data_IF_676014678950
#
_entry.id   IF_676014678950
#
_cell.length_a   1.000
_cell.length_b   1.000
_cell.length_c   1.000
_cell.angle_alpha   90.00
_cell.angle_beta   90.00
_cell.angle_gamma   90.00
#
_symmetry.space_group_name_H-M   'P 1'
#
loop_
_entity.id
_entity.type
_entity.pdbx_description
1 polymer ?
#
# COMPACT_ATOMS: atom_id res chain seq x y z
N UNK A 1 2.77 -3.73 9.46
CA UNK A 1 1.34 -4.07 9.19
C UNK A 1 0.35 -3.31 9.48
N UNK A 2 -0.31 -3.55 10.53
CA UNK A 2 -1.75 -2.29 10.93
C UNK A 2 -1.03 -0.96 10.79
N UNK A 3 0.24 -0.61 11.01
CA UNK A 3 0.27 1.07 10.34
C UNK A 3 0.56 1.57 8.84
N UNK A 4 0.94 0.23 8.23
CA UNK A 4 1.76 0.98 6.98
C UNK A 4 0.97 0.12 5.68
N UNK A 5 0.31 -0.86 5.85
CA UNK A 5 -0.94 -1.46 4.81
C UNK A 5 -2.12 -0.93 5.13
N UNK A 6 -2.52 -1.18 4.05
CA UNK A 6 -4.34 -0.07 3.92
C UNK A 6 -5.27 -1.37 4.84
N UNK A 7 -6.31 -0.64 5.09
CA UNK A 7 -7.88 -0.60 5.96
C UNK A 7 -7.84 -2.22 5.29
N UNK A 8 -7.85 -2.70 4.17
CA UNK A 8 -8.34 -4.11 4.12
C UNK A 8 -7.52 -4.81 3.89
N UNK A 9 -5.97 -4.75 4.06
CA UNK A 9 -5.03 -6.04 4.09
C UNK A 9 -4.78 -6.05 6.08
N UNK A 10 -4.87 -4.93 6.44
CA UNK A 10 -5.08 -5.21 7.94
C UNK A 10 -5.92 -5.71 8.50
N UNK A 11 -7.16 -5.72 7.67
CA UNK A 11 -8.39 -6.07 8.45
C UNK A 11 -8.83 -7.88 8.44
N UNK A 12 -7.99 -7.63 6.61
CA UNK A 12 -8.36 -9.45 5.92
C UNK A 12 -7.26 -10.31 7.28
N UNK A 13 -6.26 -10.01 7.65
CA UNK A 13 -4.94 -10.63 8.44
C UNK A 13 -5.56 -10.80 9.58
N UNK A 14 -5.82 -9.61 10.17
CA UNK A 14 -6.52 -9.46 11.86
C UNK A 14 -7.87 -9.98 11.82
N UNK A 15 -8.83 -10.62 10.57
CA UNK A 15 -10.15 -11.66 10.86
C UNK A 15 -9.47 -12.91 10.54
N UNK A 16 -8.30 -13.32 9.89
CA UNK A 16 -7.88 -14.81 10.45
C UNK A 16 -7.24 -14.79 12.09
N UNK A 17 -6.75 -13.24 12.69
CA UNK A 17 -6.25 -14.04 14.16
C UNK A 17 -7.72 -14.07 14.86
N UNK A 18 -8.81 -13.57 14.41
CA UNK A 18 -10.20 -13.61 15.67
C UNK A 18 -10.15 -15.10 14.97
N UNK A 19 -10.50 -15.76 14.21
CA UNK A 19 -11.16 -16.96 13.55
C UNK A 19 -10.04 -17.89 14.64
N UNK A 20 -8.61 -17.34 15.28
CA UNK A 20 -7.91 -18.15 16.53
C UNK A 20 -7.96 -18.03 17.32
N UNK A 21 -9.29 -17.36 17.95
CA UNK A 21 -9.95 -16.39 19.34
C UNK A 21 -9.53 -15.32 19.69
N UNK A 22 -8.43 -14.42 18.78
CA UNK A 22 -8.08 -13.44 19.13
C UNK A 22 -9.49 -12.23 19.52
N UNK A 23 -9.88 -11.98 20.09
CA UNK A 23 -11.47 -10.93 19.71
C UNK A 23 -10.81 -9.80 19.63
N UNK A 24 -11.34 -8.86 18.96
CA UNK A 24 -11.06 -7.46 18.79
C UNK A 24 -9.65 -6.97 17.60
N UNK A 25 -8.85 -8.27 17.26
CA UNK A 25 -7.77 -8.23 16.39
C UNK A 25 -8.20 -7.35 15.30
N UNK A 26 -9.54 -7.74 14.37
CA UNK A 26 -9.86 -6.91 13.52
C UNK A 26 -9.92 -5.26 13.39
N UNK A 27 -10.72 -4.96 14.87
CA UNK A 27 -10.71 -3.79 14.88
C UNK A 27 -9.40 -2.83 15.29
N UNK A 28 -8.16 -3.69 16.40
CA UNK A 28 -6.99 -2.98 16.84
C UNK A 28 -6.24 -3.06 15.18
N UNK A 29 -5.92 -3.74 13.59
CA UNK A 29 -5.60 -3.90 12.98
C UNK A 29 -6.28 -2.58 11.90
N UNK A 30 -8.03 -2.34 12.12
CA UNK A 30 -8.56 -0.96 11.18
C UNK A 30 -7.97 -0.12 11.70
N UNK A 31 -8.00 -0.21 13.32
CA UNK A 31 -7.57 1.47 13.98
C UNK A 31 -6.07 2.03 13.60
N UNK A 32 -5.30 1.08 13.69
CA UNK A 32 -3.59 1.08 13.36
C UNK A 32 -4.03 1.53 11.85
N UNK A 33 -4.71 0.99 10.59
CA UNK A 33 -4.74 1.19 9.55
C UNK A 33 -4.71 3.09 8.98
N UNK A 34 -6.12 2.99 9.75
CA UNK A 34 -6.84 4.24 9.91
C UNK A 34 -5.73 5.34 10.42
N UNK A 35 -5.20 5.38 11.26
CA UNK A 35 -4.26 6.40 11.78
C UNK A 35 -3.03 6.46 11.07
N UNK A 36 -2.39 5.42 10.04
CA UNK A 36 -1.23 5.25 9.57
C UNK A 36 -1.86 6.37 7.91
N UNK A 37 -3.30 5.85 7.62
CA UNK A 37 -3.89 6.60 6.14
C UNK A 37 -3.80 8.11 6.64
N UNK A 38 -4.38 8.47 7.70
CA UNK A 38 -4.35 9.67 8.06
C UNK A 38 -2.96 10.49 7.91
N UNK A 39 -2.20 10.07 8.88
CA UNK A 39 -1.19 10.38 8.70
C UNK A 39 -0.10 10.39 7.48
N UNK A 40 -0.45 9.82 6.30
CA UNK A 40 0.08 9.40 5.23
C UNK A 40 -0.55 10.55 4.73
N UNK A 41 -2.03 10.76 4.50
CA UNK A 41 -2.58 11.82 4.18
C UNK A 41 -2.23 13.48 4.23
N UNK A 42 -2.58 13.45 5.41
CA UNK A 42 -2.16 14.62 6.20
C UNK A 42 -0.74 15.21 6.14
N UNK A 43 -0.22 14.25 6.73
CA UNK A 43 1.55 14.27 7.01
C UNK A 43 2.76 14.46 5.55
N UNK A 44 1.44 13.48 4.27
CA UNK A 44 2.00 13.85 2.78
C UNK A 44 2.04 15.11 2.79
N UNK A 45 0.90 16.03 2.42
CA UNK A 45 0.64 17.20 2.33
C UNK A 45 1.62 18.72 3.11
N UNK A 46 1.73 18.04 4.28
CA UNK A 46 2.87 18.70 5.33
C UNK A 46 4.16 18.53 4.47
N UNK A 47 4.73 17.62 4.39
CA UNK A 47 6.11 17.21 3.54
C UNK A 47 5.79 17.95 2.07
N UNK A 48 5.24 17.79 1.89
CA UNK A 48 5.06 18.79 0.18
C UNK A 48 5.03 20.33 0.52
N UNK A 49 4.73 20.50 1.30
CA UNK A 49 4.55 22.07 1.33
C UNK A 49 5.86 22.43 2.49
N UNK A 50 6.45 22.05 3.25
CA UNK A 50 7.77 21.44 3.45
C UNK A 50 9.01 21.95 2.71
N UNK A 51 8.66 20.55 1.49
CA UNK A 51 9.73 20.44 0.17
C UNK A 51 9.40 21.87 -0.68
N UNK A 52 8.21 22.26 -0.85
CA UNK A 52 8.28 23.81 -1.56
C UNK A 52 9.19 24.67 -0.72
N UNK A 53 8.62 25.22 0.57
CA UNK A 53 9.46 25.93 1.43
C UNK A 53 10.57 26.22 1.61
N UNK A 54 11.63 24.70 1.21
CA UNK A 54 13.07 24.64 1.37
C UNK A 54 13.35 24.14 0.38
N UNK A 55 12.64 24.63 -1.01
CA UNK A 55 13.45 24.33 -2.55
C UNK A 55 13.55 23.24 -2.77
N UNK A 56 13.04 21.55 -2.07
CA UNK A 56 13.15 20.37 -2.89
C UNK A 56 12.59 19.87 -4.02
N UNK A 57 11.64 21.01 -4.27
CA UNK A 57 10.83 20.81 -5.74
C UNK A 57 11.11 21.95 -6.43
N UNK A 58 11.94 21.33 -7.96
CA UNK A 58 12.05 22.13 -8.86
C UNK A 58 11.08 23.92 -9.14
N UNK A 59 11.56 24.42 -9.64
CA UNK A 59 11.07 25.81 -9.96
C UNK A 59 9.54 25.54 -10.69
N UNK A 60 9.49 24.97 -11.84
CA UNK A 60 8.56 24.61 -12.63
C UNK A 60 7.87 23.85 -12.11
N UNK A 61 7.89 22.77 -11.42
CA UNK A 61 6.75 21.84 -10.40
C UNK A 61 6.30 22.28 -9.65
N UNK A 62 7.21 23.29 -8.73
CA UNK A 62 6.41 24.53 -7.83
C UNK A 62 5.13 25.41 -8.58
N UNK A 63 6.05 25.92 -9.58
CA UNK A 63 4.46 26.29 -10.30
C UNK A 63 3.62 25.76 -10.32
N UNK A 64 3.46 24.46 -10.85
CA UNK A 64 2.28 23.67 -11.59
C UNK A 64 1.26 23.46 -10.60
N UNK A 65 2.21 22.82 -8.98
CA UNK A 65 1.60 22.78 -7.87
C UNK A 65 0.71 24.45 -6.92
N UNK A 66 1.24 25.49 -7.37
CA UNK A 66 0.67 26.59 -6.95
C UNK A 66 -0.50 26.74 -7.76
N UNK A 67 -0.99 26.05 -8.87
CA UNK A 67 -1.71 26.20 -9.80
C UNK A 67 -3.72 26.08 -8.88
N UNK A 68 -4.73 27.49 -9.23
CA UNK A 68 -6.14 27.16 -8.85
C UNK A 68 -6.61 26.12 -8.36
N UNK A 69 -6.73 24.89 -10.05
CA UNK A 69 -7.11 23.78 -9.51
C UNK A 69 -6.49 22.46 -8.57
N UNK A 70 -4.89 22.64 -8.57
CA UNK A 70 -4.16 21.69 -7.56
C UNK A 70 -4.77 22.78 -6.15
N UNK A 71 -4.86 23.88 -5.82
CA UNK A 71 -4.94 24.35 -4.62
C UNK A 71 -6.41 23.85 -4.24
N UNK A 72 -7.40 24.27 -4.90
CA UNK A 72 -9.29 23.92 -4.48
C UNK A 72 -9.47 22.39 -4.79
N UNK A 73 -8.83 21.63 -5.63
CA UNK A 73 -9.42 20.68 -6.24
C UNK A 73 -10.06 20.58 -6.84
N UNK A 74 -10.38 21.33 -7.42
CA UNK A 74 -11.71 21.82 -8.65
C UNK A 74 -11.43 22.20 -9.83
N UNK A 75 -11.37 21.71 -10.91
CA UNK A 75 -11.21 22.17 -12.32
C UNK A 75 -11.70 23.64 -12.58
N UNK A 76 -11.39 24.36 -13.51
CA UNK A 76 -11.91 25.67 -14.07
C UNK A 76 -13.62 24.94 -14.26
N UNK A 77 -14.35 26.26 -14.29
CA UNK A 77 -15.74 25.84 -14.69
C UNK A 77 -15.68 25.95 -16.68
N UNK A 78 -14.76 26.24 -17.26
CA UNK A 78 -14.53 26.08 -18.63
C UNK A 78 -14.03 24.52 -18.33
N UNK A 79 -14.88 24.09 -19.77
CA UNK A 79 -15.10 22.33 -19.66
C UNK A 79 -13.33 21.84 -20.43
N UNK A 80 -13.00 22.92 -21.32
CA UNK A 80 -12.00 22.35 -22.45
C UNK A 80 -10.80 22.52 -21.49
N UNK A 81 -10.62 22.95 -20.18
CA UNK A 81 -9.58 23.06 -19.30
C UNK A 81 -9.55 21.67 -18.56
N UNK A 82 -10.59 21.06 -18.64
CA UNK A 82 -10.66 19.63 -17.52
C UNK A 82 -10.20 18.52 -18.12
N UNK A 83 -9.21 17.88 -18.07
CA UNK A 83 -8.63 16.71 -18.80
C UNK A 83 -10.02 15.54 -19.06
N UNK A 84 -9.30 14.88 -19.99
CA UNK A 84 -10.24 13.52 -19.91
C UNK A 84 -10.30 12.38 -18.77
N UNK A 85 -10.91 12.08 -18.34
CA UNK A 85 -11.15 11.12 -17.03
C UNK A 85 -11.14 9.68 -17.36
N UNK A 86 -11.75 9.20 -18.40
CA UNK A 86 -11.77 8.12 -18.75
C UNK A 86 -12.54 8.40 -20.08
N UNK A 87 -12.19 7.04 -20.90
CA UNK A 87 -12.55 6.74 -22.32
C UNK A 87 -14.18 5.43 -22.40
N UNK A 88 -14.82 5.61 -23.20
CA UNK A 88 -16.00 4.75 -23.40
C UNK A 88 -15.05 3.62 -24.23
N UNK A 89 -15.24 2.54 -23.86
CA UNK A 89 -14.38 1.24 -24.43
C UNK A 89 -15.45 0.49 -25.19
N UNK A 90 -16.96 0.49 -24.78
CA UNK A 90 -17.82 -0.47 -25.46
C UNK A 90 -18.99 0.13 -26.22
N UNK A 91 -19.29 0.13 -27.13
CA UNK A 91 -20.68 0.78 -27.36
C UNK A 91 -21.75 0.77 -26.74
N UNK A 92 -22.58 1.88 -26.35
CA UNK A 92 -23.73 1.87 -25.33
C UNK A 92 -24.97 1.56 -25.85
N UNK A 93 -24.89 1.05 -27.07
CA UNK A 93 -26.14 0.59 -27.32
C UNK A 93 -25.76 -1.41 -27.30
N UNK A 94 -24.99 -1.55 -26.96
CA UNK A 94 -24.34 -3.04 -26.72
C UNK A 94 -24.49 -3.46 -25.05
N UNK A 95 -23.40 -2.31 -24.41
CA UNK A 95 -23.10 -2.62 -22.97
C UNK A 95 -23.04 -1.18 -22.42
N UNK A 96 -23.05 -0.79 -21.09
CA UNK A 96 -22.34 -0.17 -20.60
C UNK A 96 -21.01 -0.28 -20.33
N UNK A 97 -20.32 1.07 -20.89
CA UNK A 97 -18.84 0.72 -20.13
C UNK A 97 -18.48 0.27 -18.79
N UNK A 98 -18.93 1.26 -17.90
CA UNK A 98 -18.50 1.58 -16.71
C UNK A 98 -19.14 -0.51 -16.07
N UNK A 99 -19.71 -0.68 -16.37
CA UNK A 99 -20.56 -1.97 -16.57
C UNK A 99 -19.84 -2.96 -17.01
N UNK A 100 -19.42 -3.07 -18.04
CA UNK A 100 -18.47 -3.71 -18.42
C UNK A 100 -16.96 -4.16 -17.57
N UNK A 101 -16.46 -3.09 -17.12
CA UNK A 101 -15.59 -2.91 -16.46
C UNK A 101 -15.13 -3.33 -15.05
N UNK A 102 -16.37 -2.93 -14.75
CA UNK A 102 -17.00 -3.97 -12.92
C UNK A 102 -17.56 -5.40 -13.07
N UNK A 103 -17.74 -5.93 -13.81
CA UNK A 103 -18.28 -7.20 -14.51
C UNK A 103 -16.92 -8.06 -14.70
N UNK A 104 -15.61 -7.31 -15.40
CA UNK A 104 -14.73 -7.72 -15.32
C UNK A 104 -13.39 -7.71 -14.18
N UNK A 105 -13.70 -6.66 -13.06
CA UNK A 105 -12.62 -7.02 -11.92
C UNK A 105 -13.60 -7.70 -11.02
N UNK A 106 -14.96 -8.03 -10.73
CA UNK A 106 -15.68 -8.90 -10.06
C UNK A 106 -15.34 -9.84 -10.63
N UNK A 107 -15.27 -10.45 -11.50
CA UNK A 107 -15.02 -12.13 -12.52
C UNK A 107 -13.62 -12.27 -11.82
N UNK A 108 -12.52 -11.15 -11.87
CA UNK A 108 -10.87 -11.22 -11.68
C UNK A 108 -11.11 -12.07 -10.27
N UNK A 109 -11.52 -10.95 -9.12
CA UNK A 109 -12.36 -11.62 -7.70
C UNK A 109 -12.76 -12.91 -7.37
N UNK A 110 -13.84 -13.39 -8.17
CA UNK A 110 -14.26 -14.54 -8.32
C UNK A 110 -13.33 -15.57 -8.55
N UNK A 111 -12.21 -15.33 -9.38
CA UNK A 111 -11.04 -15.68 -10.20
C UNK A 111 -10.25 -16.51 -8.70
N UNK A 112 -10.17 -15.14 -7.91
CA UNK A 112 -9.10 -15.50 -6.88
C UNK A 112 -9.55 -15.67 -5.59
N UNK A 113 -10.86 -16.06 -5.41
CA UNK A 113 -11.88 -16.92 -4.47
C UNK A 113 -11.89 -18.18 -4.58
N UNK A 114 -11.80 -18.51 -6.03
CA UNK A 114 -11.69 -19.59 -6.79
C UNK A 114 -10.69 -20.35 -6.95
N UNK A 115 -9.65 -19.75 -6.91
CA UNK A 115 -8.24 -20.22 -6.88
C UNK A 115 -7.82 -20.90 -4.95
N UNK A 116 -8.38 -19.53 -4.47
CA UNK A 116 -7.75 -19.61 -3.15
C UNK A 116 -9.00 -21.11 -2.26
N UNK A 117 -9.93 -21.19 -2.73
CA UNK A 117 -11.11 -22.38 -2.65
C UNK A 117 -10.25 -23.52 -2.43
N UNK A 118 -9.63 -23.11 -4.43
CA UNK A 118 -9.52 -24.73 -4.57
C UNK A 118 -8.08 -25.01 -3.75
N UNK A 119 -7.18 -23.94 -3.41
CA UNK A 119 -5.88 -24.30 -2.63
C UNK A 119 -5.75 -25.05 -1.30
N UNK A 120 -7.18 -24.39 -0.95
CA UNK A 120 -7.66 -25.00 0.75
C UNK A 120 -8.31 -26.16 0.32
N UNK A 121 -9.02 -26.47 -0.14
CA UNK A 121 -9.14 -28.33 -0.83
C UNK A 121 -7.86 -28.85 -0.43
N UNK A 122 -6.66 -29.04 -1.51
CA UNK A 122 -5.93 -28.80 -1.82
C UNK A 122 -4.86 -29.15 -0.35
N UNK A 123 -4.29 -28.20 0.08
CA UNK A 123 -4.14 -28.30 1.26
C UNK A 123 -4.30 -29.10 2.72
N UNK A 124 -5.87 -28.71 2.98
CA UNK A 124 -6.08 -29.65 3.59
C UNK A 124 -6.18 -31.42 3.28
N UNK A 125 -5.68 -31.33 2.15
CA UNK A 125 -5.67 -32.76 2.00
C UNK A 125 -4.31 -33.29 2.65
N UNK A 126 -3.11 -32.48 3.10
CA UNK A 126 -2.15 -32.64 3.33
C UNK A 126 -2.34 -32.68 4.90
N UNK A 127 -2.92 -32.31 5.47
CA UNK A 127 -3.20 -32.64 7.36
C UNK A 127 -3.66 -31.48 7.84
N UNK A 128 -3.13 -30.77 9.18
CA UNK A 128 -3.25 -30.19 9.96
C UNK A 128 -2.41 -28.58 9.21
N UNK A 129 -1.39 -29.26 9.05
CA UNK A 129 -0.72 -28.07 8.52
C UNK A 129 -0.32 -27.42 7.53
N UNK A 130 -1.05 -28.40 6.67
CA UNK A 130 -2.13 -27.67 5.58
C UNK A 130 -3.13 -26.65 5.57
N UNK A 131 -3.85 -26.94 6.34
CA UNK A 131 -5.20 -26.01 6.96
C UNK A 131 -4.71 -24.97 7.51
N UNK A 132 -3.60 -24.68 8.32
CA UNK A 132 -3.00 -23.54 8.89
C UNK A 132 -1.92 -22.81 7.80
N UNK A 133 -1.10 -23.20 6.94
CA UNK A 133 -1.09 -22.54 5.95
C UNK A 133 -1.96 -21.93 4.88
N UNK A 134 -3.13 -22.64 4.84
CA UNK A 134 -4.60 -22.02 4.15
C UNK A 134 -5.10 -20.96 4.36
N UNK A 135 -5.39 -21.11 5.75
CA UNK A 135 -5.65 -19.84 6.46
C UNK A 135 -4.18 -18.73 6.34
N UNK A 136 -3.09 -18.69 6.67
CA UNK A 136 -2.45 -17.78 6.00
C UNK A 136 -2.60 -17.05 4.64
N UNK A 137 -2.67 -17.78 3.85
CA UNK A 137 -2.97 -17.76 2.75
C UNK A 137 -4.34 -16.65 2.16
N UNK A 138 -5.41 -16.92 3.14
CA UNK A 138 -6.63 -16.41 3.26
C UNK A 138 -6.03 -14.50 3.83
N UNK A 139 -5.60 -14.37 4.46
CA UNK A 139 -4.82 -13.23 5.08
C UNK A 139 -3.99 -12.44 4.17
N UNK A 140 -3.65 -12.67 3.14
CA UNK A 140 -2.84 -12.25 2.03
C UNK A 140 -3.26 -12.67 0.58
N UNK A 141 -4.87 -12.83 0.99
CA UNK A 141 -5.60 -12.68 -0.41
C UNK A 141 -5.33 -11.85 -1.31
N UNK A 142 -5.04 -10.29 -0.93
CA UNK A 142 -4.88 -9.28 -2.19
C UNK A 142 -3.58 -9.58 -2.81
N UNK A 143 -2.96 -10.34 -2.76
CA UNK A 143 -1.45 -10.92 -3.42
C UNK A 143 -2.11 -12.03 -4.50
N UNK A 144 -2.87 -13.30 -4.47
CA UNK A 144 -3.23 -14.45 -4.87
C UNK A 144 -4.84 -13.22 -6.14
N UNK A 145 -5.15 -12.05 -5.57
CA UNK A 145 -6.13 -11.10 -6.65
C UNK A 145 -5.15 -10.33 -6.96
N UNK A 146 -3.73 -10.09 -7.24
CA UNK A 146 -2.69 -9.59 -8.05
C UNK A 146 -2.11 -10.31 -9.31
N UNK A 147 -2.16 -11.74 -8.95
CA UNK A 147 -1.61 -12.96 -9.94
C UNK A 147 -3.13 -13.12 -10.41
N UNK A 148 -4.42 -13.22 -9.92
CA UNK A 148 -5.25 -13.55 -10.90
C UNK A 148 -5.55 -12.59 -11.99
N UNK A 149 -5.28 -11.23 -11.59
CA UNK A 149 -5.59 -9.98 -12.39
C UNK A 149 -4.90 -10.10 -13.53
N UNK A 150 -3.06 -10.15 -13.17
CA UNK A 150 -2.10 -11.14 -14.50
C UNK A 150 -2.47 -11.58 -14.83
N UNK A 151 -3.25 -12.95 -14.07
CA UNK A 151 -3.58 -13.94 -15.19
C UNK A 151 -4.87 -13.58 -16.50
N UNK A 152 -6.07 -12.82 -16.10
CA UNK A 152 -7.03 -12.26 -16.97
C UNK A 152 -6.60 -11.33 -17.71
N UNK A 153 -5.60 -10.62 -17.06
CA UNK A 153 -4.87 -9.54 -18.55
C UNK A 153 -3.96 -10.41 -19.31
N UNK A 154 -3.40 -11.31 -18.84
CA UNK A 154 -2.96 -12.00 -20.23
C UNK A 154 -3.44 -13.00 -20.87
N UNK A 155 -4.59 -13.87 -20.44
CA UNK A 155 -5.74 -13.72 -21.00
C UNK A 155 -6.50 -13.44 -22.17
N UNK A 156 -6.84 -11.92 -21.68
CA UNK A 156 -7.55 -10.97 -22.41
C UNK A 156 -6.23 -10.65 -23.80
N UNK A 157 -4.94 -10.47 -23.63
CA UNK A 157 -4.09 -10.09 -24.41
C UNK A 157 -3.75 -11.69 -25.37
N UNK A 158 -3.83 -12.95 -25.18
CA UNK A 158 -3.72 -13.69 -26.03
C UNK A 158 -5.22 -13.76 -27.04
N UNK A 159 -6.66 -13.05 -25.73
CA UNK A 159 -7.60 -13.43 -26.57
C UNK A 159 -7.94 -11.72 -27.75
N UNK A 160 -7.24 -11.38 -27.58
CA UNK A 160 -6.63 -10.10 -28.43
C UNK A 160 -7.85 -9.35 -27.83
N UNK A 161 -8.42 -9.02 -26.70
CA UNK A 161 -9.60 -8.11 -26.42
C UNK A 161 -9.14 -7.19 -25.36
N UNK A 162 -7.53 -7.16 -25.01
CA UNK A 162 -7.37 -6.06 -23.98
C UNK A 162 -7.62 -4.43 -24.11
N UNK A 163 -7.52 -4.20 -25.67
CA UNK A 163 -7.91 -2.83 -25.73
C UNK A 163 -8.95 -2.27 -25.35
N UNK A 164 -9.73 -3.17 -25.01
CA UNK A 164 -11.48 -3.23 -24.68
C UNK A 164 -11.18 -2.70 -22.87
N UNK A 165 -10.44 -2.72 -21.92
CA UNK A 165 -9.98 -2.08 -21.26
C UNK A 165 -9.34 -0.43 -21.12
N UNK A 166 -10.45 0.43 -20.57
CA UNK A 166 -9.75 1.77 -20.48
C UNK A 166 -9.08 2.04 -19.25
N UNK A 167 -7.87 2.51 -18.94
CA UNK A 167 -7.26 2.75 -17.77
C UNK A 167 -7.99 3.68 -17.32
N UNK A 168 -8.58 4.25 -17.65
CA UNK A 168 -8.80 5.90 -16.88
C UNK A 168 -10.30 5.40 -16.07
N UNK A 169 -11.06 4.42 -16.77
CA UNK A 169 -12.24 3.70 -16.07
C UNK A 169 -11.97 2.90 -14.80
N UNK A 170 -10.62 1.94 -14.58
CA UNK A 170 -10.35 1.37 -13.82
C UNK A 170 -9.86 2.32 -12.62
N UNK A 171 -8.70 3.23 -13.26
CA UNK A 171 -8.73 4.12 -11.99
C UNK A 171 -9.97 4.51 -11.33
N UNK A 172 -10.78 5.15 -12.08
CA UNK A 172 -11.76 5.24 -11.18
C UNK A 172 -12.69 4.35 -10.22
N UNK A 173 -12.85 3.19 -10.93
CA UNK A 173 -13.29 2.64 -10.11
C UNK A 173 -12.58 2.41 -8.87
N UNK A 174 -10.91 2.21 -8.92
CA UNK A 174 -9.99 1.74 -8.02
C UNK A 174 -10.34 3.18 -6.38
N UNK A 175 -9.94 4.22 -7.32
CA UNK A 175 -10.44 5.62 -6.49
C UNK A 175 -11.53 5.47 -5.33
N UNK A 176 -12.40 4.79 -6.10
CA UNK A 176 -13.92 4.97 -5.33
C UNK A 176 -13.95 3.59 -4.57
N UNK A 177 -13.04 2.73 -4.35
CA UNK A 177 -12.92 1.36 -4.16
C UNK A 177 -11.98 1.80 -2.81
N UNK A 178 -11.07 2.52 -2.96
CA UNK A 178 -9.96 3.04 -1.62
C UNK A 178 -10.91 3.54 -0.74
N UNK A 179 -12.27 5.04 -1.49
CA UNK A 179 -12.57 6.00 -0.42
C UNK A 179 -13.69 5.34 0.32
N UNK A 180 -14.32 4.57 -0.64
CA UNK A 180 -15.22 3.10 0.15
C UNK A 180 -14.84 2.39 1.16
N UNK A 181 -13.48 1.78 1.31
CA UNK A 181 -12.58 1.23 1.97
C UNK A 181 -12.24 2.09 3.43
N UNK A 182 -12.09 3.51 3.41
CA UNK A 182 -11.22 3.96 4.15
C UNK A 182 -12.78 4.21 5.29
N UNK A 183 -13.78 4.65 4.19
CA UNK A 183 -15.17 5.08 4.91
C UNK A 183 -15.71 4.17 5.71
N UNK A 184 -15.96 2.68 5.10
CA UNK A 184 -15.94 1.85 5.72
C UNK A 184 -15.06 1.06 7.02
N UNK A 185 -14.00 1.26 7.10
CA UNK A 185 -13.06 1.41 7.79
C UNK A 185 -12.91 1.77 8.93
N UNK A 186 -13.18 2.90 8.97
CA UNK A 186 -13.56 4.48 10.09
C UNK A 186 -15.09 3.34 10.82
N UNK A 187 -16.00 3.56 10.07
CA UNK A 187 -17.26 2.92 10.61
C UNK A 187 -17.05 1.40 11.27
N UNK A 188 -16.28 0.47 10.57
CA UNK A 188 -16.27 -0.73 11.40
C UNK A 188 -15.09 -0.33 12.75
N UNK A 189 -14.28 0.49 13.39
CA UNK A 189 -13.99 0.44 14.24
C UNK A 189 -14.44 0.73 15.90
N UNK A 190 -14.41 -0.59 16.42
CA UNK A 190 -14.97 -0.37 17.67
C UNK A 190 -14.08 0.23 18.48
N UNK A 191 -15.06 0.90 19.46
CA UNK A 191 -14.63 1.83 20.56
C UNK A 191 -14.23 1.31 21.54
N UNK A 192 -14.98 0.23 21.58
CA UNK A 192 -14.55 -0.42 23.26
C UNK A 192 -13.28 -1.29 23.30
N UNK A 193 -12.97 -1.88 21.72
CA UNK A 193 -12.02 -2.44 21.60
C UNK A 193 -10.35 -1.55 21.93
N UNK A 194 -10.46 -0.62 21.34
CA UNK A 194 -9.24 0.71 21.43
C UNK A 194 -9.44 1.35 22.53
N UNK A 195 -9.81 1.04 23.36
CA UNK A 195 -10.15 1.61 24.96
C UNK A 195 -9.64 0.48 25.68
N UNK A 196 -9.54 -0.56 25.19
CA UNK A 196 -8.67 -1.75 25.86
C UNK A 196 -7.68 -1.95 25.48
N UNK A 197 -7.14 -1.41 24.55
CA UNK A 197 -5.62 -1.66 24.00
C UNK A 197 -4.75 -0.58 23.34
N UNK A 198 -5.63 1.16 24.23
CA UNK A 198 -5.42 2.76 23.46
C UNK A 198 -3.71 2.60 24.07
N UNK A 199 -2.61 2.31 24.77
CA UNK A 199 -1.41 1.92 25.18
C UNK A 199 -0.82 1.42 24.43
N UNK A 200 -1.08 0.33 23.51
CA UNK A 200 -0.01 -0.40 22.91
C UNK A 200 -0.33 0.09 21.64
N UNK A 201 -1.62 0.86 20.94
CA UNK A 201 -2.01 1.59 19.69
C UNK A 201 -0.79 2.79 19.95
N UNK A 202 -0.74 3.60 20.98
CA UNK A 202 -0.55 4.82 20.83
C UNK A 202 0.57 4.64 20.83
N UNK A 203 1.51 3.56 21.29
CA UNK A 203 2.84 3.59 21.12
C UNK A 203 3.62 2.58 19.33
N UNK A 204 2.75 2.22 19.19
CA UNK A 204 3.04 1.64 17.72
C UNK A 204 2.93 2.14 17.16
N UNK A 205 1.72 3.61 17.31
CA UNK A 205 1.61 4.58 16.43
C UNK A 205 2.57 5.65 16.18
N UNK A 206 3.57 6.32 17.60
CA UNK A 206 4.33 6.52 17.57
C UNK A 206 5.72 6.24 17.27
N UNK A 207 5.72 4.83 16.77
CA UNK A 207 7.08 4.44 16.37
C UNK A 207 7.16 4.19 15.08
N UNK A 208 5.86 4.24 14.44
CA UNK A 208 4.71 4.01 13.23
C UNK A 208 5.74 5.60 12.64
N UNK A 209 5.33 6.66 13.30
CA UNK A 209 5.61 8.21 12.81
C UNK A 209 6.56 8.50 13.24
N UNK A 210 7.44 7.98 13.86
CA UNK A 210 8.53 7.86 13.62
C UNK A 210 9.92 7.50 12.63
N UNK A 211 9.53 6.37 12.75
CA UNK A 211 9.95 5.72 11.33
C UNK A 211 9.39 6.30 10.07
N UNK A 212 8.73 6.58 9.54
CA UNK A 212 7.79 7.30 8.54
C UNK A 212 8.26 9.10 7.75
N UNK A 213 8.41 9.85 8.99
CA UNK A 213 8.28 11.31 9.33
C UNK A 213 10.15 11.17 9.39
N UNK A 214 10.89 10.35 10.41
CA UNK A 214 12.13 10.53 10.65
C UNK A 214 13.24 10.01 10.08
N UNK A 215 12.96 8.75 10.39
CA UNK A 215 13.80 7.85 9.75
C UNK A 215 13.63 7.62 7.89
N UNK A 216 12.61 7.65 7.39
CA UNK A 216 12.32 7.71 5.92
C UNK A 216 12.77 8.18 5.24
N UNK A 217 12.69 10.20 5.39
CA UNK A 217 13.12 11.24 4.85
C UNK A 217 14.85 11.42 5.06
N UNK A 218 15.59 10.42 5.75
CA UNK A 218 16.56 10.47 6.47
C UNK A 218 17.30 9.03 5.08
N UNK A 219 17.04 8.33 5.05
CA UNK A 219 16.91 6.94 4.07
C UNK A 219 16.98 7.54 3.36
N UNK A 220 16.15 8.02 2.39
CA UNK A 220 15.65 8.16 1.10
C UNK A 220 16.93 9.34 0.31
N UNK A 221 17.21 10.32 1.11
CA UNK A 221 18.16 11.65 0.64
C UNK A 221 19.39 11.20 0.90
N UNK A 222 19.44 10.08 1.10
CA UNK A 222 21.21 9.40 1.36
C UNK A 222 21.14 7.93 0.28
N UNK A 223 20.12 7.22 -0.15
CA UNK A 223 20.12 6.34 -1.04
C UNK A 223 20.21 6.77 -2.47
N UNK A 224 19.12 7.38 -2.80
CA UNK A 224 19.11 8.07 -4.00
C UNK A 224 20.00 8.67 -4.31
N UNK A 225 20.14 8.68 -5.49
CA UNK A 225 21.06 10.11 -6.59
C UNK A 225 20.09 10.88 -7.47
N UNK A 226 18.95 10.98 -7.53
CA UNK A 226 18.06 10.98 -8.32
C UNK A 226 16.76 11.60 -7.41
N UNK A 227 15.53 12.65 -7.84
CA UNK A 227 14.82 12.46 -7.40
C UNK A 227 14.40 12.53 -6.05
N UNK A 228 15.40 12.78 -4.87
CA UNK A 228 15.42 12.06 -4.01
C UNK A 228 14.20 12.58 -3.07
N UNK A 229 13.20 13.26 -3.05
CA UNK A 229 12.21 13.79 -2.50
C UNK A 229 11.18 13.20 -3.09
N UNK A 230 11.05 13.01 -4.50
CA UNK A 230 10.01 12.09 -5.28
C UNK A 230 9.97 10.90 -4.84
N UNK A 231 10.84 9.72 -4.64
CA UNK A 231 10.83 8.44 -4.60
C UNK A 231 10.77 8.57 -3.24
N UNK A 232 11.07 10.00 -1.80
CA UNK A 232 10.52 9.55 -0.81
C UNK A 232 9.01 9.48 -0.45
N UNK A 233 8.67 10.17 -1.16
CA UNK A 233 7.18 10.91 -1.49
C UNK A 233 6.04 9.66 -2.42
N UNK A 234 6.90 8.50 -2.95
CA UNK A 234 6.41 7.51 -3.02
C UNK A 234 6.21 6.48 -2.14
N UNK A 235 7.09 6.35 -0.95
CA UNK A 235 7.27 5.20 -0.45
C UNK A 235 6.94 5.61 1.10
N UNK A 236 6.91 6.86 0.98
CA UNK A 236 5.91 7.47 2.44
C UNK A 236 4.44 7.26 2.10
N UNK A 237 4.45 7.59 1.05
CA UNK A 237 2.77 7.50 0.93
C UNK A 237 2.04 5.76 0.74
N UNK A 238 2.92 5.10 0.17
CA UNK A 238 2.80 3.69 0.12
C UNK A 238 3.10 3.16 1.45
N UNK A 239 4.21 3.43 2.31
CA UNK A 239 4.08 3.16 3.53
C UNK A 239 3.49 3.44 5.09
N UNK A 240 2.27 4.04 4.55
CA UNK A 240 1.39 5.05 4.95
C UNK A 240 0.15 4.83 5.12
N UNK A 241 -0.01 3.96 4.12
CA UNK A 241 -1.47 3.29 3.40
C UNK A 241 -1.42 2.65 2.25
N UNK A 242 -1.96 2.84 0.93
CA UNK A 242 -1.26 1.77 -0.36
C UNK A 242 -0.48 2.94 -1.63
N UNK A 243 -0.36 1.81 -2.68
CA UNK A 243 0.47 2.85 -3.56
C UNK A 243 -0.38 3.89 -4.10
N UNK A 244 -1.75 3.41 -4.17
CA UNK A 244 -2.16 4.60 -5.29
C UNK A 244 -2.03 6.17 -4.41
N UNK A 245 -2.02 5.98 -3.02
CA UNK A 245 -2.01 6.48 -1.82
C UNK A 245 -0.56 7.63 -2.04
N UNK A 246 0.76 6.47 -2.20
CA UNK A 246 2.29 7.28 -3.04
C UNK A 246 1.79 7.55 -4.34
N UNK A 247 1.45 7.63 -5.06
CA UNK A 247 1.11 7.79 -6.82
C UNK A 247 0.23 9.36 -6.29
N UNK A 248 -0.55 9.05 -5.42
CA UNK A 248 -1.32 10.59 -5.33
C UNK A 248 -0.26 11.49 -4.88
N UNK A 249 0.32 11.44 -3.55
CA UNK A 249 1.57 12.24 -3.57
C UNK A 249 2.78 12.60 -4.80
N UNK A 250 2.73 11.49 -5.57
CA UNK A 250 3.50 11.72 -6.64
C UNK A 250 2.83 12.32 -7.50
N UNK A 251 1.91 12.62 -8.13
CA UNK A 251 0.91 13.60 -8.91
C UNK A 251 0.88 14.76 -8.48
N UNK A 252 0.98 15.07 -7.50
CA UNK A 252 0.84 16.36 -7.09
C UNK A 252 2.49 17.29 -7.27
N UNK A 253 3.63 16.73 -6.86
CA UNK A 253 5.29 17.17 -7.36
C UNK A 253 5.41 16.85 -9.08
N UNK A 254 4.51 15.84 -9.49
CA UNK A 254 5.08 15.31 -10.82
C UNK A 254 3.58 14.63 -11.33
N UNK A 255 2.94 15.46 -11.94
CA UNK A 255 1.45 15.29 -12.25
C UNK A 255 1.50 13.95 -13.28
N UNK A 256 1.99 14.20 -14.44
CA UNK A 256 2.35 13.46 -15.68
C UNK A 256 2.95 12.42 -15.32
N UNK A 257 3.63 12.06 -14.24
CA UNK A 257 4.56 11.17 -14.15
C UNK A 257 6.19 11.18 -14.78
N UNK A 258 6.34 12.45 -15.07
CA UNK A 258 7.58 12.09 -16.67
C UNK A 258 8.88 11.92 -15.95
N UNK A 259 9.22 11.64 -14.39
CA UNK A 259 10.14 11.44 -13.97
C UNK A 259 10.16 9.58 -13.67
N UNK A 260 11.38 8.97 -13.67
CA UNK A 260 11.33 7.51 -13.34
C UNK A 260 11.05 6.78 -12.39
N UNK A 261 10.21 7.93 -11.22
CA UNK A 261 9.77 7.13 -9.73
C UNK A 261 9.13 6.31 -9.68
N UNK A 262 7.92 6.68 -10.49
CA UNK A 262 6.65 5.56 -10.30
C UNK A 262 7.26 4.62 -10.75
N UNK A 263 7.93 5.00 -11.84
CA UNK A 263 8.20 3.21 -12.89
C UNK A 263 8.99 2.15 -11.97
N UNK A 264 10.15 3.05 -11.68
CA UNK A 264 11.05 2.22 -10.53
C UNK A 264 10.65 1.93 -9.53
N UNK A 265 9.75 2.60 -8.98
CA UNK A 265 8.87 1.96 -7.59
C UNK A 265 8.10 0.74 -7.95
N UNK A 266 7.48 0.96 -8.74
CA UNK A 266 6.49 -0.63 -9.79
C UNK A 266 7.68 -1.90 -9.55
N UNK A 267 8.88 -1.68 -10.11
CA UNK A 267 9.87 -2.61 -10.69
C UNK A 267 10.02 -3.23 -9.65
N UNK A 268 10.22 -2.26 -8.46
CA UNK A 268 10.77 -2.86 -7.21
C UNK A 268 10.13 -3.74 -6.11
N UNK A 269 8.52 -3.25 -6.77
CA UNK A 269 7.15 -4.21 -5.75
C UNK A 269 7.51 -5.73 -6.29
N UNK A 270 7.82 -6.08 -7.87
CA UNK A 270 8.45 -7.23 -7.95
C UNK A 270 9.59 -7.76 -7.25
N UNK A 271 10.65 -7.56 -7.04
CA UNK A 271 11.94 -8.16 -6.52
C UNK A 271 11.15 -8.06 -4.92
N UNK A 272 10.86 -6.53 -4.35
CA UNK A 272 10.20 -6.82 -2.59
C UNK A 272 9.39 -7.68 -2.55
N UNK A 273 8.86 -8.48 -3.27
CA UNK A 273 7.26 -8.84 -3.42
C UNK A 273 8.62 -10.94 -2.51
N UNK A 274 9.21 -11.12 -3.32
CA UNK A 274 9.84 -12.37 -3.02
C UNK A 274 10.30 -12.46 -2.21
N UNK A 275 11.31 -11.40 -1.86
CA UNK A 275 11.97 -10.65 -0.56
C UNK A 275 11.11 -11.01 0.59
N UNK A 276 10.20 -10.47 0.26
CA UNK A 276 8.59 -10.14 1.57
C UNK A 276 8.38 -11.83 1.77
N UNK A 277 8.47 -12.98 0.90
CA UNK A 277 7.90 -14.28 1.62
C UNK A 277 7.96 -14.34 3.24
N UNK A 278 8.99 -14.73 3.72
CA UNK A 278 10.03 -15.03 4.77
C UNK A 278 8.81 -14.13 5.73
N UNK A 279 8.60 -12.74 5.73
CA UNK A 279 7.94 -12.21 6.69
C UNK A 279 6.31 -12.41 6.82
N UNK A 280 5.73 -12.29 5.37
CA UNK A 280 4.71 -12.80 5.34
C UNK A 280 4.25 -13.77 5.30
N UNK A 281 4.94 -14.93 5.63
CA UNK A 281 4.71 -16.20 6.19
C UNK A 281 4.63 -16.03 8.19
N UNK A 282 5.75 -15.34 8.03
CA UNK A 282 5.79 -15.15 9.67
C UNK A 282 5.18 -14.10 10.31
N UNK A 283 3.66 -13.91 9.68
CA UNK A 283 2.40 -12.87 10.41
C UNK A 283 1.83 -13.57 11.08
N UNK A 284 1.10 -15.21 10.94
CA UNK A 284 0.03 -15.51 12.22
C UNK A 284 1.06 -16.73 12.75
N UNK A 285 2.48 -16.69 13.19
CA UNK A 285 3.02 -17.03 14.13
C UNK A 285 2.89 -16.69 16.00
N UNK A 286 2.60 -15.05 15.61
CA UNK A 286 2.65 -14.68 16.85
C UNK A 286 0.95 -15.56 17.40
N UNK A 287 0.06 -15.38 16.08
CA UNK A 287 -1.11 -16.01 17.01
C UNK A 287 -0.81 -17.46 17.05
N UNK A 288 -0.26 -18.29 16.40
CA UNK A 288 0.34 -19.95 16.58
C UNK A 288 0.95 -20.36 17.87
N UNK A 289 1.77 -19.22 18.17
CA UNK A 289 2.63 -19.39 19.64
C UNK A 289 1.58 -19.58 20.80
N UNK A 290 0.10 -18.96 20.48
CA UNK A 290 -0.77 -19.11 21.90
C UNK A 290 -1.71 -20.42 21.44
N UNK A 291 -1.90 -20.60 20.31
CA UNK A 291 -3.22 -21.21 20.09
C UNK A 291 -2.33 -22.58 19.93
N UNK A 292 -1.36 -22.66 19.69
CA UNK A 292 -0.12 -24.35 20.02
C UNK A 292 0.34 -24.27 21.36
N UNK A 293 0.17 -23.51 22.13
CA UNK A 293 0.66 -23.61 23.44
C UNK A 293 2.49 -23.13 23.08
N UNK A 294 2.98 -22.93 22.26
CA UNK A 294 4.30 -23.08 22.03
C UNK A 294 5.00 -21.52 21.51
N UNK A 295 5.73 -21.04 22.47
CA UNK A 295 6.59 -19.79 22.93
C UNK A 295 7.80 -19.77 21.76
N UNK A 296 7.78 -20.74 21.25
CA UNK A 296 9.27 -20.73 19.97
C UNK A 296 8.81 -19.53 19.08
N UNK A 297 7.74 -19.86 18.50
CA UNK A 297 6.91 -19.30 17.17
C UNK A 297 6.90 -17.79 17.35
N UNK A 298 6.65 -17.49 18.40
CA UNK A 298 6.97 -15.91 19.19
C UNK A 298 8.22 -15.21 19.00
N UNK A 299 8.58 -15.73 19.49
CA UNK A 299 10.39 -15.70 18.67
C UNK A 299 10.97 -15.63 17.70
N UNK A 300 10.89 -17.06 17.29
CA UNK A 300 10.73 -16.83 16.05
C UNK A 300 10.50 -16.08 15.01
N UNK A 301 9.38 -15.13 15.34
CA UNK A 301 8.80 -14.27 14.56
C UNK A 301 9.21 -12.71 14.83
N UNK A 302 9.83 -12.75 15.98
CA UNK A 302 10.92 -11.66 16.17
C UNK A 302 12.05 -11.92 15.61
N UNK A 303 12.88 -13.03 15.99
CA UNK A 303 14.16 -13.67 14.94
C UNK A 303 13.97 -13.07 13.39
N UNK A 304 13.01 -13.54 12.77
CA UNK A 304 12.88 -12.73 11.51
C UNK A 304 12.98 -10.94 11.45
N UNK A 305 11.93 -10.56 12.15
CA UNK A 305 11.56 -9.49 12.16
C UNK A 305 13.10 -8.64 12.58
N UNK A 306 13.64 -8.95 13.08
CA UNK A 306 14.61 -8.57 13.33
C UNK A 306 16.16 -8.64 12.79
N UNK A 307 15.79 -10.22 11.96
CA UNK A 307 16.77 -10.10 10.48
C UNK A 307 16.46 -8.81 9.68
N UNK A 308 15.25 -8.98 9.11
CA UNK A 308 14.83 -8.12 8.07
C UNK A 308 15.42 -6.53 8.58
N UNK A 309 14.71 -6.08 10.12
CA UNK A 309 15.59 -4.96 10.44
C UNK A 309 16.87 -4.70 10.36
N UNK A 310 17.71 -5.83 10.45
CA UNK A 310 19.60 -5.74 10.42
C UNK A 310 19.97 -5.27 9.47
N UNK A 311 19.32 -6.75 8.10
CA UNK A 311 19.76 -6.57 6.69
C UNK A 311 19.03 -5.39 6.36
N UNK A 312 18.08 -4.38 6.31
CA UNK A 312 17.70 -3.50 5.91
C UNK A 312 18.49 -2.31 5.83
N UNK A 313 19.17 -2.29 7.57
CA UNK A 313 19.91 -0.98 8.09
C UNK A 313 21.58 -1.90 7.64
N UNK A 314 22.11 -2.49 7.46
CA UNK A 314 23.31 -2.97 6.63
C UNK A 314 23.01 -2.83 5.30
N UNK A 315 22.11 -2.72 4.42
CA UNK A 315 21.75 -2.78 2.96
C UNK A 315 21.88 -1.05 2.99
N UNK A 316 21.15 -0.41 3.74
CA UNK A 316 21.16 0.97 3.70
C UNK A 316 23.24 1.34 3.89
N UNK A 317 23.81 0.99 5.21
CA UNK A 317 24.90 1.11 5.20
C UNK A 317 26.26 0.85 3.40
N UNK A 318 25.49 -0.18 3.20
CA UNK A 318 26.17 -0.68 2.42
C UNK A 318 26.03 0.18 0.87
N UNK A 319 25.13 0.68 0.84
CA UNK A 319 24.40 1.66 -0.53
C UNK A 319 24.82 2.76 -0.54
N UNK A 320 24.48 3.45 0.84
CA UNK A 320 24.88 5.10 1.03
C UNK A 320 26.26 4.70 1.06
N UNK A 321 27.21 4.32 1.86
CA UNK A 321 28.48 4.22 1.78
C UNK A 321 28.83 5.68 2.44
N UNK A 322 29.92 6.40 2.03
CA UNK A 322 30.41 7.83 2.68
C UNK A 322 28.77 8.60 2.86
N UNK A 323 28.15 8.32 1.74
CA UNK A 323 26.95 9.44 2.31
C UNK A 323 25.78 9.40 3.43
N UNK A 324 26.10 7.71 4.00
CA UNK A 324 25.21 7.61 5.09
C UNK A 324 25.04 8.53 6.35
N UNK A 325 26.20 8.92 6.64
CA UNK A 325 26.06 10.00 7.69
C UNK A 325 26.55 11.40 7.36
N UNK A 326 26.41 11.55 6.08
CA UNK A 326 26.56 13.06 5.34
C UNK A 326 25.74 14.10 5.89
N UNK A 327 26.25 15.56 6.51
CA UNK A 327 25.64 16.40 6.25
C UNK A 327 24.17 16.51 7.02
N UNK A 328 24.16 16.22 8.67
CA UNK A 328 22.79 16.04 9.63
C UNK A 328 22.46 17.46 9.22
N UNK A 329 22.25 18.36 9.32
CA UNK A 329 21.65 19.55 8.81
C UNK A 329 20.78 19.38 7.53
N UNK A 330 21.03 18.76 6.97
CA UNK A 330 20.15 18.96 5.43
C UNK A 330 19.60 17.80 4.96
N UNK A 331 18.46 17.82 4.88
CA UNK A 331 17.59 16.10 4.48
C UNK A 331 17.74 16.46 3.00
N UNK A 332 17.18 16.85 1.96
CA UNK A 332 17.47 16.66 0.72
C UNK A 332 18.67 17.97 0.00
N UNK A 333 19.07 17.28 -0.60
CA UNK A 333 19.54 18.18 -1.96
C UNK A 333 18.98 19.02 -2.98
N UNK A 334 19.58 20.26 -3.31
CA UNK A 334 18.75 20.22 -4.95
C UNK A 334 20.17 20.79 -5.63
N UNK A 335 20.24 20.42 -6.83
CA UNK A 335 21.49 21.06 -7.73
C UNK A 335 20.39 21.93 -8.30
#
# INVERSE_FOLDING_TARGET
LGFELGPGQAYSIALGWEKMGFRGASSVGLTMAAIGFLIGSFGGVILINQGLRRGWIGADQAKRINAKSVRTGFFSRNESERPIGSYLSTDGESLDSLSYHIAVVMATYLLSWAVLSGLTLLLNLIGPLGADLAESLWGINFIFSAFCALLVKLLMKVAKVETTLDNGTLNRINGFSVDVTVASSLGAISLVTVQGYWIPILVLTLVGIFITVVVLPWYCSRLYSDHQFFRMLVIYGTATGTLPTGLALLRVVDAEFETPVATDYLYSVGIVFVLAIPIILSINLPAFSVTHNNPSLFGLAIGISAFYSIASFISYLILAKKRAFASNKTLFYTE
#
